data_IF_351642277787
#
_entry.id   IF_351642277787
#
_cell.length_a   1.000
_cell.length_b   1.000
_cell.length_c   1.000
_cell.angle_alpha   90.00
_cell.angle_beta   90.00
_cell.angle_gamma   90.00
#
_symmetry.space_group_name_H-M   'P 1'
#
loop_
_entity.id
_entity.type
_entity.pdbx_description
1 polymer ?
#
# COMPACT_ATOMS: atom_id res chain seq x y z
N UNK A 1 -10.74 29.28 29.22
CA UNK A 1 -9.24 29.93 28.93
C UNK A 1 -7.83 28.63 28.51
N UNK A 2 -7.73 28.43 27.40
CA UNK A 2 -6.84 27.59 27.53
C UNK A 2 -5.29 27.70 27.70
N UNK A 3 -4.58 27.87 28.78
CA UNK A 3 -3.35 28.32 29.02
C UNK A 3 -2.17 27.61 27.77
N UNK A 4 -1.67 28.65 27.40
CA UNK A 4 -0.85 28.47 26.40
C UNK A 4 0.68 27.39 26.24
N UNK A 5 0.15 26.35 26.20
CA UNK A 5 1.06 24.56 26.39
C UNK A 5 2.42 25.25 26.02
N UNK A 6 2.67 26.34 25.35
CA UNK A 6 3.90 26.62 25.09
C UNK A 6 5.31 27.13 25.84
N UNK A 7 4.83 27.63 27.07
CA UNK A 7 5.61 27.45 28.31
C UNK A 7 5.66 26.57 29.18
N UNK A 8 5.06 25.58 29.27
CA UNK A 8 5.43 24.51 29.79
C UNK A 8 5.71 22.90 29.29
N UNK A 9 5.51 22.78 27.98
CA UNK A 9 6.22 21.46 27.37
C UNK A 9 6.85 22.04 26.22
N UNK A 10 8.14 21.98 25.93
CA UNK A 10 9.15 22.69 25.16
C UNK A 10 8.49 21.12 23.84
N UNK A 11 8.39 22.38 22.91
CA UNK A 11 7.72 21.35 21.63
C UNK A 11 9.42 20.79 20.91
N UNK A 12 8.91 18.73 21.10
CA UNK A 12 10.30 18.71 20.36
C UNK A 12 10.88 18.68 18.87
N UNK A 13 11.57 18.69 18.98
CA UNK A 13 12.38 19.31 17.39
C UNK A 13 11.73 17.88 16.43
N UNK A 14 10.91 17.91 15.78
CA UNK A 14 10.40 17.49 14.78
C UNK A 14 11.59 17.25 13.26
N UNK A 15 11.87 16.32 13.16
CA UNK A 15 12.21 16.04 11.96
C UNK A 15 11.39 16.14 10.69
N UNK A 16 11.83 16.72 9.78
CA UNK A 16 11.30 17.32 8.34
C UNK A 16 11.96 15.80 7.19
N UNK A 17 10.53 15.61 6.81
CA UNK A 17 10.49 14.11 6.14
C UNK A 17 10.02 14.37 5.01
N UNK A 18 10.86 14.19 3.77
CA UNK A 18 10.61 15.23 2.34
C UNK A 18 9.90 14.01 1.78
N UNK A 19 9.63 13.13 1.66
CA UNK A 19 8.66 11.91 1.06
C UNK A 19 8.36 10.76 2.20
N UNK A 20 7.02 9.95 1.61
CA UNK A 20 6.60 9.01 2.28
C UNK A 20 8.25 7.98 2.28
N UNK A 21 8.82 8.02 0.97
CA UNK A 21 10.14 7.12 0.80
C UNK A 21 11.37 7.23 2.37
N UNK A 22 11.31 8.46 1.94
CA UNK A 22 12.24 8.73 3.33
C UNK A 22 11.62 8.44 4.15
N UNK A 23 10.52 8.57 5.28
CA UNK A 23 9.62 8.68 6.07
C UNK A 23 10.05 6.60 5.90
N UNK A 24 9.50 5.75 5.11
CA UNK A 24 10.15 4.25 5.87
C UNK A 24 11.58 3.94 5.36
N UNK A 25 12.87 4.72 5.54
CA UNK A 25 14.28 4.97 5.45
C UNK A 25 14.62 5.13 6.29
N UNK A 26 13.92 6.23 7.01
CA UNK A 26 14.28 6.67 8.52
C UNK A 26 13.99 6.28 9.76
N UNK A 27 12.71 5.66 9.16
CA UNK A 27 12.00 4.43 10.11
C UNK A 27 12.73 2.99 10.27
N UNK A 28 13.33 2.79 9.42
CA UNK A 28 14.11 1.38 9.56
C UNK A 28 15.63 1.91 10.06
N UNK A 29 16.21 2.67 9.66
CA UNK A 29 17.05 3.07 10.48
C UNK A 29 17.44 3.66 11.71
N UNK A 30 16.15 4.38 12.27
CA UNK A 30 16.03 4.52 13.39
C UNK A 30 15.31 3.59 14.24
N UNK A 31 14.96 2.68 14.15
CA UNK A 31 13.85 1.72 14.66
C UNK A 31 14.47 0.08 14.68
N UNK A 32 14.91 -0.30 13.38
CA UNK A 32 15.77 -1.41 13.05
C UNK A 32 14.33 -2.10 13.05
N UNK A 33 14.77 -2.98 13.73
CA UNK A 33 13.92 -4.31 14.44
C UNK A 33 13.11 -4.38 15.32
N UNK A 34 12.93 -3.31 15.95
CA UNK A 34 11.51 -2.94 16.84
C UNK A 34 10.55 -3.26 15.78
N UNK A 35 9.25 -3.37 16.44
CA UNK A 35 8.06 -3.97 16.22
C UNK A 35 7.24 -2.87 15.54
N UNK A 36 7.28 -2.18 14.60
CA UNK A 36 6.67 -1.38 13.24
C UNK A 36 5.04 -1.82 13.37
N UNK A 37 4.14 -3.18 13.28
CA UNK A 37 3.39 -3.94 13.54
C UNK A 37 3.00 -5.23 14.11
N UNK A 38 1.81 -4.78 14.40
CA UNK A 38 1.61 -6.66 15.68
C UNK A 38 0.15 -6.91 15.32
N UNK A 39 -0.23 -7.75 14.89
CA UNK A 39 -1.64 -8.35 14.22
C UNK A 39 -1.45 -9.52 14.29
N UNK A 40 -3.20 -10.17 14.81
CA UNK A 40 -3.86 -11.59 14.86
C UNK A 40 -3.49 -12.36 13.33
N UNK A 41 -3.07 -13.42 13.15
CA UNK A 41 -3.16 -14.26 12.46
C UNK A 41 -4.49 -15.31 12.26
N UNK A 42 -4.63 -15.77 11.00
CA UNK A 42 -5.78 -17.36 11.56
C UNK A 42 -5.23 -18.01 12.53
N UNK A 43 -5.40 -18.40 13.75
CA UNK A 43 -4.89 -19.47 14.63
C UNK A 43 -4.95 -18.28 15.63
N UNK A 44 -4.73 -17.31 15.62
CA UNK A 44 -4.52 -17.06 16.87
C UNK A 44 -3.15 -15.95 17.41
N UNK A 45 -2.21 -16.66 16.61
CA UNK A 45 -0.92 -16.51 16.64
C UNK A 45 -0.73 -14.84 16.45
N UNK A 46 0.07 -14.16 16.94
CA UNK A 46 0.72 -12.89 16.97
C UNK A 46 1.52 -12.61 16.25
N UNK A 47 1.35 -12.22 14.81
CA UNK A 47 3.08 -11.64 14.33
C UNK A 47 3.01 -10.40 14.06
N UNK A 48 4.42 -10.24 14.46
CA UNK A 48 4.88 -9.08 14.46
C UNK A 48 5.20 -8.79 13.12
N UNK A 49 5.69 -7.65 12.51
CA UNK A 49 6.80 -7.07 11.18
C UNK A 49 7.30 -5.99 12.18
N UNK A 50 8.52 -5.25 12.11
CA UNK A 50 9.89 -4.62 12.42
C UNK A 50 10.06 -3.56 11.06
N UNK A 51 10.24 -2.67 11.87
CA UNK A 51 10.26 -1.48 10.63
C UNK A 51 11.16 -1.63 9.42
N UNK A 52 12.21 -2.25 9.49
CA UNK A 52 13.47 -2.92 8.39
C UNK A 52 12.60 -4.21 7.77
N UNK A 53 11.68 -4.86 7.91
CA UNK A 53 10.94 -5.97 7.61
C UNK A 53 9.43 -5.29 7.13
N UNK A 54 9.10 -3.92 7.59
CA UNK A 54 8.30 -3.35 6.77
C UNK A 54 8.50 -2.58 5.14
N UNK A 55 9.55 -2.08 5.66
CA UNK A 55 10.37 -1.22 4.62
C UNK A 55 10.64 -1.91 3.43
N UNK A 56 11.46 -3.55 3.59
CA UNK A 56 11.57 -4.60 2.91
C UNK A 56 10.47 -4.70 2.32
N UNK A 57 9.77 -5.03 2.84
CA UNK A 57 8.19 -5.42 2.10
C UNK A 57 7.43 -4.73 1.28
N UNK A 58 7.95 -3.48 1.47
CA UNK A 58 7.15 -2.63 0.15
C UNK A 58 7.93 -2.15 -0.49
N UNK A 59 9.62 -2.17 -0.80
CA UNK A 59 9.73 -2.05 -2.11
C UNK A 59 9.74 -3.48 -2.27
N UNK A 60 9.85 -4.77 -2.26
CA UNK A 60 9.55 -6.23 -3.04
C UNK A 60 8.14 -5.77 -3.52
N UNK A 61 7.31 -5.52 -2.86
CA UNK A 61 5.98 -5.21 -3.49
C UNK A 61 5.70 -4.29 -4.71
N UNK A 62 6.37 -2.80 -4.39
CA UNK A 62 6.04 -2.07 -5.06
C UNK A 62 7.04 -2.00 -6.35
N UNK A 63 8.70 -3.32 -6.37
CA UNK A 63 9.10 -3.48 -7.40
C UNK A 63 8.07 -4.54 -8.04
N UNK A 64 7.24 -5.24 -7.70
CA UNK A 64 6.54 -5.95 -8.19
C UNK A 64 5.27 -5.18 -9.43
N UNK A 65 5.04 -3.87 -8.82
CA UNK A 65 3.81 -3.19 -9.51
C UNK A 65 4.36 -2.45 -9.97
N UNK A 66 5.66 -2.38 -10.12
CA UNK A 66 6.57 -1.88 -11.58
C UNK A 66 6.92 -2.70 -12.47
N UNK A 67 7.19 -4.21 -12.34
CA UNK A 67 7.14 -5.56 -13.35
C UNK A 67 6.06 -5.15 -13.73
N UNK A 68 4.86 -4.90 -13.51
CA UNK A 68 3.45 -5.14 -14.33
C UNK A 68 2.69 -3.54 -14.95
N UNK A 69 3.64 -2.48 -14.85
CA UNK A 69 3.88 -1.04 -15.07
C UNK A 69 2.70 -0.27 -14.37
N UNK A 70 2.76 -0.48 -13.42
CA UNK A 70 1.50 0.26 -12.34
C UNK A 70 2.52 1.63 -11.28
N UNK A 71 3.65 1.57 -11.32
CA UNK A 71 4.68 2.15 -10.82
C UNK A 71 4.43 3.84 -10.56
N UNK A 72 3.76 3.97 -11.85
CA UNK A 72 3.10 5.46 -11.85
C UNK A 72 1.93 5.80 -12.05
N UNK A 73 0.89 4.76 -11.86
CA UNK A 73 -0.65 4.22 -11.91
C UNK A 73 -1.42 4.98 -10.79
N UNK A 74 -2.68 5.41 -10.89
CA UNK A 74 -3.67 5.64 -10.15
C UNK A 74 -3.84 3.83 -9.68
N UNK A 75 -3.73 3.92 -8.65
CA UNK A 75 -4.33 2.71 -7.20
C UNK A 75 -5.62 2.69 -6.09
N UNK A 76 -6.04 2.01 -6.82
CA UNK A 76 -7.09 2.31 -5.61
C UNK A 76 -6.82 1.26 -4.62
N UNK A 77 -7.30 1.16 -3.40
CA UNK A 77 -6.89 0.10 -2.20
C UNK A 77 -8.30 0.20 -1.35
N UNK A 78 -8.99 -0.84 -1.22
CA UNK A 78 -10.30 -1.40 -0.38
C UNK A 78 -9.86 -2.16 0.31
N UNK A 79 -10.63 -2.08 1.15
CA UNK A 79 -11.27 -3.41 2.52
C UNK A 79 -10.83 -2.82 3.78
N UNK A 80 -10.95 -4.52 4.61
CA UNK A 80 -10.75 -4.04 5.87
C UNK A 80 -9.65 -3.75 6.63
N UNK A 81 -9.04 -3.22 7.85
CA UNK A 81 -8.02 -2.52 7.92
C UNK A 81 -7.16 -3.63 8.46
N UNK A 82 -6.62 -3.99 7.60
CA UNK A 82 -5.12 -5.37 8.07
C UNK A 82 -3.72 -4.80 7.67
N UNK A 83 -3.15 -5.46 8.04
CA UNK A 83 -1.64 -5.26 7.74
C UNK A 83 -1.30 -5.14 6.30
N UNK A 84 -2.05 -5.76 5.42
CA UNK A 84 -1.91 -6.43 3.79
C UNK A 84 -2.17 -4.70 3.40
N UNK A 85 -3.77 -4.01 3.93
CA UNK A 85 -3.97 -3.07 3.68
C UNK A 85 -2.90 -1.52 3.40
N UNK A 86 -2.31 -1.66 4.81
CA UNK A 86 -1.20 -0.98 5.29
C UNK A 86 -0.49 -1.04 4.42
N UNK A 87 0.17 -2.08 3.97
CA UNK A 87 1.54 -2.04 3.58
C UNK A 87 1.16 -1.86 1.63
N UNK A 88 -0.01 -2.42 1.70
CA UNK A 88 -0.48 -1.71 0.22
C UNK A 88 -0.42 -0.28 -0.36
N UNK A 89 -0.98 0.37 1.11
CA UNK A 89 -0.98 1.99 0.90
C UNK A 89 0.39 2.36 0.99
N UNK A 90 0.74 1.91 1.89
CA UNK A 90 2.69 2.43 1.81
C UNK A 90 3.16 1.71 0.54
N UNK A 91 3.32 1.46 0.06
CA UNK A 91 3.58 0.75 -1.40
C UNK A 91 3.32 1.31 -2.41
N UNK A 92 2.28 1.86 -2.43
CA UNK A 92 1.49 2.97 -3.72
C UNK A 92 2.55 4.30 -3.24
N UNK A 93 1.96 4.77 -2.47
CA UNK A 93 2.49 6.23 -1.78
C UNK A 93 4.39 6.27 -1.91
N UNK A 94 5.16 5.23 -1.62
CA UNK A 94 6.28 4.80 -2.05
C UNK A 94 6.46 4.88 -3.70
N UNK A 95 5.84 4.69 -4.50
CA UNK A 95 6.40 4.56 -5.52
C UNK A 95 5.69 6.25 -6.24
N UNK A 96 6.17 6.48 -7.55
CA UNK A 96 5.46 7.79 -8.32
C UNK A 96 4.27 7.76 -8.66
N UNK A 97 3.17 6.36 -7.83
CA UNK A 97 1.63 6.54 -8.07
C UNK A 97 0.60 7.06 -7.25
N UNK A 98 -0.30 6.99 -7.76
CA UNK A 98 -1.45 7.80 -6.77
C UNK A 98 -2.18 6.56 -6.18
N UNK A 99 -2.29 6.73 -4.55
CA UNK A 99 -3.13 5.78 -4.04
C UNK A 99 -4.56 6.43 -3.94
N UNK A 100 -5.67 5.70 -3.78
CA UNK A 100 -6.77 6.03 -3.75
C UNK A 100 -7.44 5.31 -2.65
N UNK A 101 -7.38 5.75 -1.33
CA UNK A 101 -8.02 5.44 -0.32
C UNK A 101 -9.41 4.77 -0.63
N UNK A 102 -10.06 3.70 -0.40
CA UNK A 102 -11.95 3.79 -0.25
C UNK A 102 -12.27 2.80 0.54
N UNK A 103 -13.59 3.41 1.27
CA UNK A 103 -14.05 2.45 2.53
C UNK A 103 -14.74 1.52 1.71
N UNK A 104 -14.61 0.37 2.64
CA UNK A 104 -15.23 -1.17 1.98
C UNK A 104 -16.95 -0.79 2.16
N UNK A 105 -17.02 0.38 3.08
CA UNK A 105 -18.67 0.15 3.38
C UNK A 105 -19.83 0.99 2.99
N UNK A 106 -18.77 1.77 1.32
CA UNK A 106 -19.45 2.57 0.53
C UNK A 106 -20.33 1.56 -0.14
N UNK A 107 -21.66 2.50 -0.93
CA UNK A 107 -22.50 1.24 -1.96
C UNK A 107 -21.54 1.19 -3.43
N UNK A 108 -21.84 0.33 -4.15
CA UNK A 108 -21.07 0.09 -5.38
C UNK A 108 -21.29 1.09 -6.12
N UNK A 109 -22.90 1.96 -6.12
CA UNK A 109 -22.75 2.97 -6.78
C UNK A 109 -21.68 4.26 -6.40
N UNK A 110 -21.38 4.28 -5.35
CA UNK A 110 -20.61 5.31 -4.52
C UNK A 110 -18.58 4.63 -5.26
N UNK A 111 -18.63 3.52 -4.48
CA UNK A 111 -17.21 2.78 -5.00
C UNK A 111 -17.06 2.72 -6.69
N UNK A 112 -17.92 2.64 -7.55
CA UNK A 112 -17.90 2.87 -8.95
C UNK A 112 -17.55 4.10 -9.25
N UNK A 113 -18.40 5.30 -8.58
CA UNK A 113 -18.45 6.71 -9.32
C UNK A 113 -16.53 6.89 -8.59
N UNK A 114 -16.18 6.94 -7.66
CA UNK A 114 -14.50 7.15 -7.34
C UNK A 114 -13.76 6.44 -8.11
N UNK A 115 -14.06 5.40 -8.29
CA UNK A 115 -13.18 4.36 -9.01
C UNK A 115 -13.25 4.89 -10.62
N UNK A 116 -14.06 5.78 -10.91
CA UNK A 116 -14.05 6.15 -12.36
C UNK A 116 -13.82 7.77 -12.29
N UNK A 117 -14.15 8.32 -11.52
CA UNK A 117 -13.57 9.72 -11.20
C UNK A 117 -12.36 9.82 -10.88
N UNK A 118 -11.43 8.92 -10.23
CA UNK A 118 -10.07 8.99 -10.05
C UNK A 118 -9.08 8.35 -10.88
N UNK A 119 -9.80 8.09 -12.26
CA UNK A 119 -8.92 7.77 -13.31
C UNK A 119 -8.26 5.67 -12.83
N UNK A 120 -8.87 5.24 -11.65
CA UNK A 120 -7.92 4.01 -11.25
C UNK A 120 -7.71 3.32 -12.01
N UNK A 121 -6.42 2.47 -12.50
CA UNK A 121 -5.96 1.76 -13.61
C UNK A 121 -5.66 0.02 -12.80
N UNK A 122 -5.74 0.10 -11.42
CA UNK A 122 -6.04 -0.92 -10.32
C UNK A 122 -6.26 -0.91 -9.14
N UNK A 123 -6.50 -2.10 -9.07
CA UNK A 123 -7.32 -1.96 -7.33
C UNK A 123 -6.54 -2.74 -6.69
N UNK A 124 -6.59 -2.72 -5.34
CA UNK A 124 -5.59 -3.56 -4.25
C UNK A 124 -6.93 -3.54 -3.28
N UNK A 125 -7.40 -5.24 -3.16
CA UNK A 125 -8.34 -5.28 -2.59
C UNK A 125 -8.27 -6.01 -1.18
N UNK A 126 -9.19 -6.37 -0.10
CA UNK A 126 -9.19 -7.47 0.48
C UNK A 126 -10.11 -8.50 -0.14
N UNK A 127 -10.22 -9.92 0.25
CA UNK A 127 -11.12 -10.80 -0.18
C UNK A 127 -12.49 -10.61 0.24
N UNK A 128 -13.10 -10.02 1.10
CA UNK A 128 -14.57 -9.88 1.52
C UNK A 128 -14.90 -8.30 0.21
N UNK A 129 -13.89 -7.65 -0.78
CA UNK A 129 -14.14 -6.37 -1.14
C UNK A 129 -14.49 -6.73 -2.83
N UNK A 130 -13.77 -8.41 -3.36
CA UNK A 130 -13.66 -9.08 -4.47
C UNK A 130 -15.27 -9.17 -4.81
N UNK A 131 -16.17 -9.97 -4.41
CA UNK A 131 -17.20 -9.59 -4.71
C UNK A 131 -18.12 -8.31 -5.39
N UNK A 132 -17.84 -7.40 -4.43
CA UNK A 132 -18.23 -5.92 -5.06
C UNK A 132 -17.84 -6.25 -6.13
N UNK A 133 -16.09 -5.67 -6.78
CA UNK A 133 -15.39 -5.05 -7.34
C UNK A 133 -15.77 -5.71 -8.76
N UNK A 134 -16.08 -7.45 -8.72
CA UNK A 134 -16.30 -8.47 -9.96
C UNK A 134 -17.88 -7.68 -10.13
N UNK A 135 -18.46 -6.88 -9.76
CA UNK A 135 -19.78 -6.48 -10.34
C UNK A 135 -19.53 -5.15 -10.54
N UNK A 136 -18.74 -4.80 -10.53
CA UNK A 136 -18.44 -2.85 -10.87
C UNK A 136 -17.64 -3.29 -12.15
N UNK A 137 -16.84 -4.13 -12.17
CA UNK A 137 -15.51 -4.26 -13.17
C UNK A 137 -15.64 -4.21 -14.63
N UNK A 138 -16.95 -4.45 -15.37
CA UNK A 138 -17.39 -4.12 -16.34
C UNK A 138 -18.17 -2.83 -16.76
N UNK A 139 -17.97 -1.86 -15.51
CA UNK A 139 -18.33 -0.56 -16.03
C UNK A 139 -17.24 -0.01 -16.17
N UNK A 140 -16.13 -0.63 -15.65
CA UNK A 140 -14.52 0.15 -15.60
C UNK A 140 -13.78 0.31 -16.29
N UNK A 141 -13.74 0.50 -17.49
CA UNK A 141 -12.96 0.38 -18.37
C UNK A 141 -11.21 0.29 -18.29
N UNK A 142 -11.25 1.66 -17.50
CA UNK A 142 -9.70 1.84 -17.22
C UNK A 142 -9.38 1.38 -16.14
N UNK A 143 -10.15 0.27 -15.48
CA UNK A 143 -9.53 -0.49 -14.21
C UNK A 143 -9.75 -1.75 -14.97
N UNK A 144 -8.21 -1.93 -15.32
CA UNK A 144 -7.76 -3.32 -15.82
C UNK A 144 -7.07 -4.60 -14.66
N UNK A 145 -6.86 -3.70 -13.78
CA UNK A 145 -5.70 -4.66 -12.73
C UNK A 145 -6.60 -4.98 -11.34
N UNK A 146 -6.66 -6.24 -10.75
CA UNK A 146 -6.94 -6.31 -9.35
C UNK A 146 -6.22 -7.42 -8.89
N UNK A 147 -5.60 -6.33 -7.71
CA UNK A 147 -4.56 -7.22 -6.70
C UNK A 147 -5.18 -7.94 -5.36
N UNK A 148 -5.33 -8.86 -5.27
CA UNK A 148 -5.89 -9.47 -3.92
C UNK A 148 -5.14 -9.96 -2.75
N UNK A 149 -5.49 -9.18 -1.95
CA UNK A 149 -4.52 -9.29 -0.38
C UNK A 149 -4.91 -10.91 0.21
N UNK A 150 -3.82 -11.54 0.41
CA UNK A 150 -4.03 -12.90 1.44
C UNK A 150 -5.24 -13.70 0.90
N UNK A 151 -5.45 -13.52 -0.68
CA UNK A 151 -6.42 -15.20 -1.39
C UNK A 151 -5.49 -15.30 -3.02
N UNK A 152 -4.98 -15.99 -3.19
CA UNK A 152 -4.84 -16.60 -4.64
C UNK A 152 -5.79 -15.84 -5.91
N UNK A 153 -5.27 -15.46 -6.82
CA UNK A 153 -6.26 -14.71 -7.79
C UNK A 153 -5.84 -15.86 -8.73
N UNK A 154 -6.91 -15.77 -9.44
CA UNK A 154 -8.17 -16.16 -10.33
C UNK A 154 -8.74 -15.21 -11.25
N UNK A 155 -7.89 -15.74 -12.62
CA UNK A 155 -8.57 -15.04 -14.00
C UNK A 155 -7.81 -13.93 -14.31
N UNK A 156 -8.54 -13.62 -15.44
CA UNK A 156 -7.40 -12.54 -16.24
C UNK A 156 -7.24 -11.14 -15.57
N UNK A 157 -6.45 -10.42 -15.82
CA UNK A 157 -5.95 -9.02 -15.02
C UNK A 157 -5.94 -9.13 -13.30
N UNK A 158 -5.76 -10.99 -12.79
CA UNK A 158 -5.76 -10.37 -11.47
C UNK A 158 -4.38 -11.40 -11.17
N UNK A 159 -4.15 -10.40 -9.63
CA UNK A 159 -2.86 -11.16 -9.23
C UNK A 159 -3.13 -10.90 -7.66
N UNK A 160 -2.12 -12.07 -7.13
CA UNK A 160 -2.25 -12.32 -5.48
C UNK A 160 -1.02 -11.07 -5.16
N UNK A 161 -1.12 -10.19 -4.11
CA UNK A 161 -0.23 -9.63 -3.88
C UNK A 161 1.46 -9.78 -3.25
N UNK A 162 1.00 -11.07 -2.59
CA UNK A 162 2.07 -11.52 -2.08
C UNK A 162 3.34 -12.09 -3.27
N UNK A 163 2.51 -12.80 -4.35
CA UNK A 163 3.50 -13.62 -5.37
C UNK A 163 3.66 -12.19 -5.95
N UNK A 164 3.98 -10.73 -6.49
CA UNK A 164 4.34 -9.85 -6.68
C UNK A 164 5.05 -8.99 -5.62
N UNK A 165 4.90 -9.11 -4.53
CA UNK A 165 6.15 -9.14 -3.64
C UNK A 165 6.86 -10.26 -4.04
N UNK A 166 6.69 -11.36 -3.90
CA UNK A 166 7.87 -12.29 -3.84
C UNK A 166 8.76 -11.60 -4.91
N UNK A 167 7.75 -11.86 -6.41
CA UNK A 167 8.66 -11.52 -7.72
C UNK A 167 9.65 -10.20 -7.79
N UNK A 168 9.43 -9.19 -6.88
CA UNK A 168 9.89 -7.89 -6.30
C UNK A 168 10.74 -8.00 -5.46
N UNK A 169 10.95 -9.24 -5.06
CA UNK A 169 12.02 -9.50 -3.95
C UNK A 169 13.47 -10.49 -4.76
N UNK A 170 13.05 -11.27 -5.91
CA UNK A 170 13.64 -11.67 -6.70
C UNK A 170 14.53 -11.07 -7.26
N UNK A 171 13.75 -9.86 -8.25
CA UNK A 171 14.07 -8.95 -9.16
C UNK A 171 15.39 -7.97 -8.17
N UNK A 172 15.19 -7.53 -6.50
CA UNK A 172 15.66 -7.01 -5.85
C UNK A 172 16.88 -7.72 -6.17
N UNK A 173 16.49 -8.52 -5.58
CA UNK A 173 18.13 -9.45 -5.17
C UNK A 173 18.80 -10.08 -6.51
N UNK A 174 18.51 -9.91 -7.78
CA UNK A 174 19.00 -10.09 -9.04
C UNK A 174 19.76 -8.56 -9.10
N UNK A 175 19.62 -7.42 -8.70
CA UNK A 175 20.43 -6.36 -9.02
C UNK A 175 19.28 -5.78 -9.80
N UNK A 176 17.83 -5.50 -9.44
CA UNK A 176 16.75 -4.00 -10.57
C UNK A 176 17.53 -2.55 -10.32
N UNK A 177 17.20 -2.40 -11.24
CA UNK A 177 17.80 -0.75 -11.11
C UNK A 177 17.66 -0.13 -10.48
N UNK A 178 18.74 0.57 -9.68
CA UNK A 178 18.80 1.38 -8.61
C UNK A 178 17.41 2.87 -8.53
N UNK A 179 17.43 2.97 -9.87
CA UNK A 179 15.71 3.82 -10.31
C UNK A 179 14.91 3.51 -9.89
N UNK A 180 14.44 3.06 -9.18
CA UNK A 180 13.11 3.00 -8.25
C UNK A 180 13.24 4.64 -7.91
N UNK A 181 12.04 5.47 -8.76
CA UNK A 181 12.09 7.02 -8.61
C UNK A 181 11.35 7.09 -6.69
N UNK A 182 11.79 7.75 -6.11
CA UNK A 182 11.45 8.02 -4.59
C UNK A 182 9.63 9.01 -5.31
N UNK A 183 9.08 8.58 -3.96
CA UNK A 183 7.99 8.93 -4.68
C UNK A 183 8.04 10.15 -4.64
N UNK A 184 7.65 11.07 -5.78
CA UNK A 184 7.36 12.76 -5.62
C UNK A 184 6.32 12.88 -4.92
N UNK A 185 6.29 13.30 -3.75
CA UNK A 185 4.99 14.13 -2.81
C UNK A 185 5.01 15.31 -3.68
N UNK A 186 3.52 15.56 -4.27
CA UNK A 186 2.58 17.18 -4.23
C UNK A 186 2.11 17.47 -3.16
#
# INVERSE_FOLDING_TARGET
MYKNLKENYPLYEVRTTESFRALLDEGAELFGDKAAFRFKVKGGEIKSVSYREFRDEVDAFGTGLYELGLGKAHIAVIGENCYGWARAYFTVLATEGVVIPIDKDLSDEETQYILDFSDAEAVICTKNSEAKLDRLLPSLPKLKTVICLGTPAEGEGRYAADALAEKGRELLAGGYPESTPAAVVY
#
